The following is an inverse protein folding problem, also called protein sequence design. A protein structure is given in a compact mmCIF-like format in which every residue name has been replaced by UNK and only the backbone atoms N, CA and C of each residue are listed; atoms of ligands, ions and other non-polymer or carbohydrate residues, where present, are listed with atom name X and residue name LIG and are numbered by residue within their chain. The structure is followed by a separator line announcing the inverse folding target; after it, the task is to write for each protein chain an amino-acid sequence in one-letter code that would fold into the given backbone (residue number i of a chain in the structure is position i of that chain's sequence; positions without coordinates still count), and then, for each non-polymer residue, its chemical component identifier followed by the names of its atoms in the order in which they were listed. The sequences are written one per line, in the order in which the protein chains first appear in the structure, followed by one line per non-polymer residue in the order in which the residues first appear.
data_IF_943986240677
#
_entry.id   IF_943986240677
#
_cell.length_a   1.000
_cell.length_b   1.000
_cell.length_c   1.000
_cell.angle_alpha   90.00
_cell.angle_beta   90.00
_cell.angle_gamma   90.00
#
_symmetry.space_group_name_H-M   'P 1'
#
loop_
_entity.id
_entity.type
_entity.pdbx_description
1 polymer ?
#
# COMPACT_ATOMS: atom_id res chain seq x y z
N UNK A 1 14.56 -14.76 5.16
CA UNK A 1 13.25 -14.15 5.30
C UNK A 1 12.95 -14.12 7.11
N UNK A 2 13.11 -15.08 7.87
CA UNK A 2 12.72 -14.73 9.63
C UNK A 2 13.41 -13.26 9.95
N UNK A 3 14.97 -13.07 9.53
CA UNK A 3 15.91 -12.19 10.64
C UNK A 3 14.82 -10.60 10.01
N UNK A 4 14.61 -10.62 8.57
CA UNK A 4 13.75 -9.63 7.72
C UNK A 4 12.46 -8.87 8.11
N UNK A 5 11.80 -10.10 8.56
CA UNK A 5 10.96 -9.46 9.67
C UNK A 5 10.61 -9.73 11.15
N UNK A 6 11.33 -9.92 11.81
CA UNK A 6 11.84 -9.72 12.93
C UNK A 6 12.75 -7.95 12.99
N UNK A 7 13.65 -7.65 12.00
CA UNK A 7 13.58 -6.36 11.78
C UNK A 7 12.70 -5.38 11.79
N UNK A 8 11.36 -5.70 10.60
CA UNK A 8 10.91 -4.84 10.42
C UNK A 8 9.39 -4.64 11.77
N UNK A 9 9.34 -5.98 12.45
CA UNK A 9 9.16 -5.66 13.71
C UNK A 9 9.56 -4.76 14.89
N UNK A 10 11.10 -4.57 14.64
CA UNK A 10 11.64 -4.12 15.66
C UNK A 10 11.80 -2.20 15.04
N UNK A 11 11.42 -1.82 13.85
CA UNK A 11 11.26 -0.93 12.88
C UNK A 11 10.10 -0.56 13.41
N UNK A 12 8.95 -1.54 13.46
CA UNK A 12 7.42 -1.01 13.30
C UNK A 12 7.07 -0.36 14.97
N UNK A 13 7.91 -1.08 15.93
CA UNK A 13 8.28 -0.71 17.89
C UNK A 13 8.71 0.52 17.82
N UNK A 14 9.56 0.87 17.25
CA UNK A 14 10.52 1.98 17.08
C UNK A 14 9.95 2.76 16.46
N UNK A 15 8.54 3.34 15.98
CA UNK A 15 8.20 3.87 15.01
C UNK A 15 9.02 4.55 13.45
N UNK A 16 10.28 3.12 13.15
CA UNK A 16 10.89 3.47 12.04
C UNK A 16 10.73 2.91 10.90
N UNK A 17 9.26 2.16 10.92
CA UNK A 17 8.85 1.53 9.93
C UNK A 17 8.82 1.92 8.39
N UNK A 18 8.76 1.37 7.45
CA UNK A 18 8.53 2.37 5.99
C UNK A 18 6.96 2.33 6.54
N UNK A 19 6.28 4.06 5.45
CA UNK A 19 5.24 4.38 5.90
C UNK A 19 4.01 3.62 5.09
N UNK A 20 3.28 2.76 5.58
CA UNK A 20 1.78 2.36 5.57
C UNK A 20 2.29 0.76 6.13
N UNK A 21 3.09 0.40 6.56
CA UNK A 21 3.46 -0.97 7.01
C UNK A 21 3.11 -0.75 8.63
N UNK A 22 2.19 -1.48 8.74
CA UNK A 22 1.38 -1.95 10.40
C UNK A 22 2.09 -2.37 10.78
N UNK A 23 1.84 -3.17 12.16
CA UNK A 23 2.06 -4.17 13.08
C UNK A 23 1.16 -5.36 12.50
N UNK A 24 0.10 -4.96 12.47
CA UNK A 24 -0.82 -5.95 12.02
C UNK A 24 -0.37 -6.58 10.88
N UNK A 25 -0.28 -5.80 9.55
CA UNK A 25 0.47 -6.46 8.46
C UNK A 25 1.62 -7.32 8.50
N UNK A 26 2.41 -7.43 9.68
CA UNK A 26 3.79 -7.87 9.53
C UNK A 26 3.14 -9.64 10.58
N UNK A 27 2.21 -8.92 11.56
CA UNK A 27 2.11 -10.37 12.07
C UNK A 27 1.36 -11.22 10.93
N UNK A 28 0.09 -10.87 9.68
CA UNK A 28 -0.68 -11.40 8.98
C UNK A 28 0.50 -12.40 7.76
N UNK A 29 1.70 -11.54 7.54
CA UNK A 29 3.14 -11.57 6.54
C UNK A 29 3.89 -12.84 7.89
N UNK A 30 3.87 -12.74 8.91
CA UNK A 30 4.75 -13.83 9.75
C UNK A 30 3.94 -15.21 9.76
N UNK A 31 2.21 -14.64 10.12
CA UNK A 31 1.73 -15.91 10.17
C UNK A 31 1.29 -16.85 9.00
N UNK A 32 1.28 -16.23 8.16
CA UNK A 32 1.40 -17.06 6.75
C UNK A 32 2.40 -18.17 6.26
N UNK A 33 3.50 -16.84 6.33
CA UNK A 33 4.73 -17.75 6.56
C UNK A 33 4.81 -18.78 7.72
N UNK A 34 3.88 -18.85 8.76
CA UNK A 34 4.33 -20.08 9.95
C UNK A 34 2.88 -21.10 9.63
N UNK A 35 2.01 -20.29 8.84
CA UNK A 35 0.92 -21.76 8.19
C UNK A 35 1.73 -22.82 7.41
N UNK A 36 1.56 -23.91 7.67
CA UNK A 36 1.08 -25.20 6.49
C UNK A 36 2.57 -25.38 6.00
N UNK A 37 2.37 -26.09 5.04
CA UNK A 37 3.58 -26.61 4.19
C UNK A 37 4.10 -25.81 3.20
N UNK A 38 3.49 -24.88 3.29
CA UNK A 38 4.06 -23.25 2.02
C UNK A 38 4.99 -22.94 3.00
N UNK A 39 5.09 -22.55 4.43
CA UNK A 39 6.10 -22.47 5.27
C UNK A 39 7.30 -23.05 5.36
N UNK A 40 6.70 -24.49 5.27
CA UNK A 40 8.04 -25.71 5.55
C UNK A 40 8.75 -25.36 4.57
N UNK A 41 8.37 -24.87 2.94
CA UNK A 41 9.27 -24.60 2.13
C UNK A 41 10.32 -23.91 2.06
N UNK A 42 9.22 -22.69 2.96
CA UNK A 42 10.51 -21.68 2.87
C UNK A 42 11.39 -21.71 3.48
N UNK A 43 11.60 -22.82 4.52
CA UNK A 43 12.52 -23.45 5.71
C UNK A 43 13.45 -24.13 5.48
N UNK A 44 13.50 -25.08 4.87
CA UNK A 44 13.66 -26.59 4.65
C UNK A 44 14.54 -26.55 3.29
N UNK A 45 15.21 -27.65 3.21
CA UNK A 45 15.90 -27.54 1.69
C UNK A 45 14.51 -28.01 0.71
N UNK A 46 14.65 -27.42 -0.38
CA UNK A 46 14.18 -27.94 -1.45
C UNK A 46 13.87 -28.99 -2.07
N UNK A 47 14.65 -29.90 -1.58
CA UNK A 47 14.56 -31.36 -1.95
C UNK A 47 13.44 -32.10 -1.53
N UNK A 48 12.40 -31.81 -0.56
CA UNK A 48 11.17 -32.50 -0.40
C UNK A 48 10.00 -31.93 -0.65
N UNK A 49 9.23 -32.62 -1.66
CA UNK A 49 7.73 -32.38 -2.18
C UNK A 49 7.23 -32.67 -1.04
N UNK A 50 5.89 -31.33 -0.75
CA UNK A 50 4.79 -31.29 0.69
C UNK A 50 4.05 -30.70 -0.22
N UNK A 51 2.76 -31.88 -0.27
CA UNK A 51 1.30 -30.75 -0.66
C UNK A 51 0.98 -29.56 -0.17
N UNK A 52 0.64 -28.55 -0.67
CA UNK A 52 0.16 -27.17 -0.57
C UNK A 52 -1.34 -27.75 -0.46
N UNK A 53 -2.08 -27.03 1.16
CA UNK A 53 -3.63 -26.97 0.77
C UNK A 53 -4.18 -25.89 -0.01
N UNK A 54 -4.92 -25.86 -0.73
CA UNK A 54 -5.06 -25.02 -1.59
C UNK A 54 -5.88 -23.47 -0.67
N UNK A 55 -6.29 -23.99 0.57
CA UNK A 55 -6.47 -22.76 1.01
C UNK A 55 -5.57 -22.10 1.59
N UNK A 56 -4.38 -22.70 2.15
CA UNK A 56 -3.61 -21.90 2.91
C UNK A 56 -2.57 -21.13 1.06
N UNK A 57 -2.79 -21.34 -0.23
CA UNK A 57 -2.80 -20.70 -1.35
C UNK A 57 -3.80 -19.26 -1.57
N UNK A 58 -4.51 -19.98 -1.24
CA UNK A 58 -5.87 -18.57 -1.17
C UNK A 58 -5.65 -17.19 -0.38
N UNK A 59 -5.41 -17.62 1.22
CA UNK A 59 -4.82 -17.27 2.42
C UNK A 59 -3.74 -16.37 1.40
N UNK A 60 -2.68 -16.40 1.17
CA UNK A 60 -1.35 -16.44 0.69
C UNK A 60 -1.97 -15.05 -0.69
N UNK A 61 -2.46 -15.26 -1.92
CA UNK A 61 -2.94 -14.35 -2.33
C UNK A 61 -3.93 -13.54 -2.03
N UNK A 62 -4.87 -13.34 -0.74
CA UNK A 62 -5.44 -12.32 -0.60
C UNK A 62 -4.74 -11.61 0.19
N UNK A 63 -3.61 -12.30 1.10
CA UNK A 63 -2.59 -10.97 2.11
C UNK A 63 -1.98 -10.19 0.79
N UNK A 64 -1.20 -11.04 -0.05
CA UNK A 64 -1.05 -10.31 -1.17
C UNK A 64 -1.50 -9.32 -2.10
N UNK A 65 -2.55 -9.18 -2.09
CA UNK A 65 -3.99 -8.77 -2.87
C UNK A 65 -3.98 -7.64 -2.09
N UNK A 66 -4.08 -7.61 -0.89
CA UNK A 66 -4.46 -6.26 0.07
C UNK A 66 -3.63 -5.55 0.44
N UNK A 67 -2.21 -6.30 0.21
CA UNK A 67 -0.95 -5.76 0.30
C UNK A 67 -0.47 -4.47 -0.84
N UNK A 68 -1.04 -5.07 -2.20
CA UNK A 68 -1.09 -3.83 -2.55
C UNK A 68 -1.85 -3.10 -3.15
N UNK A 69 -3.17 -3.40 -2.53
CA UNK A 69 -4.51 -2.64 -2.32
C UNK A 69 -4.23 -1.27 -1.86
N UNK A 70 -3.15 -2.02 -0.45
CA UNK A 70 -2.69 -0.34 0.86
C UNK A 70 -1.48 0.58 0.63
N UNK A 71 -0.40 -0.72 -0.42
CA UNK A 71 1.27 0.25 -0.34
C UNK A 71 0.88 0.70 -1.99
N UNK A 72 0.07 0.29 -2.76
CA UNK A 72 0.41 1.00 -4.23
C UNK A 72 -0.99 1.63 -4.88
N UNK A 73 -2.05 0.58 -4.90
CA UNK A 73 -3.44 1.70 -5.08
C UNK A 73 -3.52 2.61 -4.52
N UNK A 74 -3.98 2.55 -3.20
CA UNK A 74 -4.53 3.79 -2.24
C UNK A 74 -3.66 4.75 -2.16
N UNK A 75 -2.16 4.14 -2.09
CA UNK A 75 -1.00 5.54 -1.96
C UNK A 75 -1.09 6.32 -3.05
N UNK A 76 -1.34 5.97 -4.30
CA UNK A 76 -1.12 6.43 -5.45
C UNK A 76 -2.34 7.51 -6.02
N UNK A 77 -3.59 7.02 -5.39
CA UNK A 77 -4.81 7.67 -5.20
C UNK A 77 -4.90 8.54 -4.28
N UNK A 78 -4.27 8.92 -3.15
CA UNK A 78 -3.96 9.73 -2.34
C UNK A 78 -2.99 10.76 -3.12
N UNK A 79 -1.84 10.64 -3.28
CA UNK A 79 -1.29 11.11 -4.13
C UNK A 79 -1.46 11.89 -5.13
N UNK A 80 -2.84 11.27 -6.29
CA UNK A 80 -3.02 12.19 -7.50
C UNK A 80 -4.56 13.35 -6.88
N UNK A 81 -4.64 12.46 -5.61
CA UNK A 81 -6.00 13.49 -4.89
C UNK A 81 -5.30 14.96 -4.65
N UNK A 82 -3.99 14.64 -3.84
CA UNK A 82 -3.23 15.86 -3.44
C UNK A 82 -2.81 17.05 -4.16
N UNK A 83 -2.01 15.90 -5.47
CA UNK A 83 -2.09 17.04 -7.07
C UNK A 83 -3.01 17.81 -7.14
N UNK A 84 -3.97 17.56 -7.41
CA UNK A 84 -5.49 18.03 -7.82
C UNK A 84 -5.81 18.80 -6.45
N UNK A 85 -6.15 18.88 -5.44
CA UNK A 85 -5.93 20.11 -4.43
C UNK A 85 -4.95 21.04 -4.33
N UNK A 86 -3.77 21.27 -4.77
CA UNK A 86 -2.86 21.66 -4.98
C UNK A 86 -2.59 22.49 -6.41
N UNK A 87 -3.27 21.76 -6.90
CA UNK A 87 -3.67 22.47 -8.70
C UNK A 87 -4.91 23.78 -8.41
N UNK A 88 -5.45 23.25 -8.13
CA UNK A 88 -7.10 24.03 -7.61
C UNK A 88 -6.31 25.68 -6.97
N UNK A 89 -5.98 25.35 -5.81
CA UNK A 89 -5.39 26.19 -4.63
C UNK A 89 -4.37 26.76 -5.49
N UNK A 90 -3.39 26.73 -6.43
CA UNK A 90 -1.87 27.24 -7.36
C UNK A 90 -2.84 28.15 -8.21
N UNK A 91 -4.25 27.63 -8.80
CA UNK A 91 -4.77 28.11 -10.07
C UNK A 91 -5.91 29.27 -9.05
N UNK A 92 -6.50 28.96 -7.81
CA UNK A 92 -7.08 30.30 -7.42
C UNK A 92 -5.96 31.34 -6.63
N UNK A 93 -5.10 30.48 -6.29
CA UNK A 93 -4.16 32.27 -5.71
C UNK A 93 -3.45 32.52 -7.34
N UNK A 94 -3.62 32.37 -8.38
CA UNK A 94 -3.25 33.13 -9.28
C UNK A 94 -4.03 34.08 -10.40
N UNK A 95 -5.34 33.47 -10.12
CA UNK A 95 -6.29 33.98 -10.54
C UNK A 95 -6.43 35.91 -9.40
N UNK A 96 -6.63 34.94 -8.07
CA UNK A 96 -6.13 36.09 -7.08
C UNK A 96 -5.58 37.45 -7.31
N UNK A 97 -4.52 36.71 -7.68
CA UNK A 97 -2.95 37.63 -8.16
C UNK A 97 -2.97 38.73 -9.19
N UNK A 98 -3.79 38.09 -10.45
CA UNK A 98 -4.27 38.43 -11.58
C UNK A 98 -5.68 39.83 -11.47
N UNK A 99 -6.52 39.85 -10.39
CA UNK A 99 -7.11 40.63 -9.96
C UNK A 99 -8.40 40.21 -10.88
N UNK A 100 -8.75 38.95 -11.03
CA UNK A 100 -9.67 38.10 -11.91
C UNK A 100 -10.28 37.27 -10.50
N UNK A 101 -11.86 37.36 -10.69
CA UNK A 101 -12.92 37.08 -10.03
C UNK A 101 -12.62 35.60 -10.01
N UNK A 102 -13.14 34.79 -9.14
CA UNK A 102 -12.83 33.09 -8.44
C UNK A 102 -13.65 32.49 -9.60
N UNK A 103 -14.93 32.96 -10.13
CA UNK A 103 -16.32 32.28 -10.79
C UNK A 103 -15.81 32.63 -12.32
N UNK A 104 -14.76 33.19 -12.69
CA UNK A 104 -14.36 33.09 -14.38
C UNK A 104 -14.10 32.02 -15.32
N UNK A 105 -13.17 30.93 -14.46
CA UNK A 105 -12.01 29.71 -14.60
C UNK A 105 -13.23 28.25 -14.74
N UNK A 106 -14.45 28.30 -13.95
CA UNK A 106 -15.35 27.35 -14.72
C UNK A 106 -16.19 27.01 -15.21
N UNK A 107 -16.04 27.88 -16.47
CA UNK A 107 -17.55 28.01 -17.12
C UNK A 107 -16.93 27.60 -18.46
N UNK A 108 -16.06 26.91 -19.47
CA UNK A 108 -15.31 26.37 -20.18
C UNK A 108 -15.37 24.97 -20.41
N UNK A 109 -15.39 24.06 -19.28
CA UNK A 109 -14.65 22.61 -19.22
C UNK A 109 -16.59 21.59 -19.66
N UNK A 110 -16.89 22.34 -19.44
CA UNK A 110 -18.36 21.59 -19.74
C UNK A 110 -19.45 21.82 -20.73
N UNK A 111 -18.77 22.06 -22.11
CA UNK A 111 -18.99 22.14 -23.38
C UNK A 111 -18.32 20.79 -24.38
N UNK A 112 -18.68 19.12 -24.01
CA UNK A 112 -18.40 18.88 -25.34
C UNK A 112 -18.39 17.43 -25.16
#
# INVERSE_FOLDING_TARGET
MIDEIKELKRMANEDRAPKGVSIDAIEAIDAVRQIGNIGAHMEADINIIVEVDPKEAEELIGLIELLFEEWYVARAAREQRFARLKGIADEKAALKAAGKSPNEGLGLADKR
#
